data_IF_314293977259
#
_entry.id   IF_314293977259
#
_cell.length_a   1.000
_cell.length_b   1.000
_cell.length_c   1.000
_cell.angle_alpha   90.00
_cell.angle_beta   90.00
_cell.angle_gamma   90.00
#
_symmetry.space_group_name_H-M   'P 1'
#
loop_
_entity.id
_entity.type
_entity.pdbx_description
1 polymer ?
#
# COMPACT_ATOMS: atom_id res chain seq x y z
N UNK A 1 22.29 3.27 -5.97
CA UNK A 1 21.79 2.46 -6.27
C UNK A 1 19.97 2.60 -5.60
N UNK A 2 18.80 2.42 -5.81
CA UNK A 2 17.52 3.03 -5.98
C UNK A 2 16.84 2.07 -4.21
N UNK A 3 16.56 2.91 -2.81
CA UNK A 3 16.40 2.49 -2.01
C UNK A 3 14.90 1.49 -2.24
N UNK A 4 15.00 0.44 -1.49
CA UNK A 4 14.06 0.10 -1.10
C UNK A 4 12.56 0.81 -0.63
N UNK A 5 11.31 0.95 -0.74
CA UNK A 5 10.49 1.64 -0.44
C UNK A 5 9.23 1.20 0.54
N UNK A 6 8.97 1.31 1.74
CA UNK A 6 8.32 0.64 2.60
C UNK A 6 7.04 1.67 3.30
N UNK A 7 5.72 1.90 3.37
CA UNK A 7 5.05 1.94 4.06
C UNK A 7 4.80 1.31 5.39
N UNK A 8 5.16 2.19 6.40
CA UNK A 8 4.44 1.68 7.66
C UNK A 8 3.54 1.61 8.43
N UNK A 9 2.65 0.47 8.45
CA UNK A 9 1.54 0.43 8.85
C UNK A 9 1.10 0.94 10.92
N UNK A 10 0.82 2.46 10.74
CA UNK A 10 0.82 3.12 11.87
C UNK A 10 -0.59 2.53 12.58
N UNK A 11 -1.44 1.38 12.86
CA UNK A 11 -2.76 0.63 13.60
C UNK A 11 -2.70 0.91 14.78
N UNK A 12 -2.98 1.82 15.28
CA UNK A 12 -3.16 2.23 16.73
C UNK A 12 -4.13 3.65 17.14
N UNK A 13 -4.94 3.55 17.66
CA UNK A 13 -5.34 5.15 18.44
C UNK A 13 -4.24 5.65 19.28
N UNK A 14 -3.72 5.16 19.90
CA UNK A 14 -2.61 5.75 20.76
C UNK A 14 -1.32 5.94 19.93
N UNK A 15 -1.74 8.20 20.01
CA UNK A 15 -0.54 8.81 19.43
C UNK A 15 0.89 8.74 20.32
N UNK A 16 1.36 8.30 21.50
CA UNK A 16 2.39 8.04 21.78
C UNK A 16 3.11 7.13 20.97
N UNK A 17 2.60 5.84 21.21
CA UNK A 17 2.84 4.60 19.82
C UNK A 17 3.32 4.87 18.35
N UNK A 18 2.20 5.74 18.37
CA UNK A 18 2.48 6.05 16.80
C UNK A 18 3.85 7.21 16.30
N UNK A 19 4.07 7.91 17.28
CA UNK A 19 5.41 8.53 17.38
C UNK A 19 6.55 7.95 17.61
N UNK A 20 6.14 7.07 18.84
CA UNK A 20 7.49 6.15 18.92
C UNK A 20 7.91 4.82 17.53
N UNK A 21 6.80 4.83 16.67
CA UNK A 21 6.60 4.31 15.13
C UNK A 21 7.79 4.97 14.24
N UNK A 22 7.26 6.21 14.26
CA UNK A 22 7.90 7.06 13.60
C UNK A 22 9.20 7.94 13.68
N UNK A 23 9.59 7.74 15.40
CA UNK A 23 11.06 8.11 16.13
C UNK A 23 11.88 6.53 15.27
N UNK A 24 11.26 5.61 16.05
CA UNK A 24 12.28 4.32 15.82
C UNK A 24 12.38 3.74 14.68
N UNK A 25 11.83 3.64 13.51
CA UNK A 25 12.06 3.40 12.10
C UNK A 25 12.54 4.16 11.41
N UNK A 26 13.37 4.86 11.67
CA UNK A 26 14.11 5.70 10.49
C UNK A 26 15.24 5.76 10.14
N UNK A 27 15.64 5.59 8.92
CA UNK A 27 16.77 4.75 8.46
C UNK A 27 17.06 5.29 7.47
N UNK A 28 18.56 5.54 6.82
CA UNK A 28 18.80 6.44 5.80
C UNK A 28 18.94 5.08 4.31
N UNK A 29 19.18 3.30 4.89
CA UNK A 29 19.14 2.63 4.14
C UNK A 29 17.87 2.00 3.42
N UNK A 30 16.48 2.57 3.75
CA UNK A 30 15.45 2.51 3.27
C UNK A 30 14.68 3.55 2.81
N UNK A 31 13.57 4.03 2.16
CA UNK A 31 12.66 4.59 1.53
C UNK A 31 11.50 4.58 2.70
N UNK A 32 11.47 4.97 4.05
CA UNK A 32 9.93 4.86 4.77
C UNK A 32 8.79 6.78 4.90
N UNK A 33 7.50 5.49 4.53
CA UNK A 33 6.38 6.42 4.72
C UNK A 33 5.75 5.99 5.55
N UNK A 34 4.51 6.53 6.18
CA UNK A 34 3.61 6.11 7.07
C UNK A 34 2.32 5.89 6.86
N UNK A 35 1.73 4.91 7.04
CA UNK A 35 0.60 4.64 6.22
C UNK A 35 -0.63 4.53 7.71
N UNK A 36 -1.27 5.68 7.45
CA UNK A 36 -2.94 6.14 8.39
C UNK A 36 -3.94 5.39 8.22
N UNK A 37 -4.40 4.07 8.68
CA UNK A 37 -5.86 3.51 8.04
C UNK A 37 -7.02 3.79 9.10
N UNK A 38 -8.11 3.38 8.76
CA UNK A 38 -9.43 3.95 9.05
C UNK A 38 -9.79 3.87 10.73
N UNK A 39 -8.98 3.27 11.35
CA UNK A 39 -8.65 3.07 13.16
C UNK A 39 -7.76 3.99 13.72
N UNK A 40 -7.27 4.78 12.86
CA UNK A 40 -6.51 5.76 13.88
C UNK A 40 -7.06 7.46 13.05
N UNK A 41 -7.30 7.39 12.04
CA UNK A 41 -7.75 8.72 10.94
C UNK A 41 -9.82 8.72 11.64
N UNK A 42 -10.41 7.60 12.22
CA UNK A 42 -11.25 8.03 12.51
C UNK A 42 -11.25 8.02 14.21
N UNK A 43 -9.98 8.04 15.10
CA UNK A 43 -10.21 8.15 16.68
C UNK A 43 -9.89 9.67 16.39
N UNK A 44 -10.43 10.15 17.82
CA UNK A 44 -10.38 11.48 18.40
C UNK A 44 -9.58 12.45 17.95
N UNK A 45 -8.14 11.99 17.91
CA UNK A 45 -7.05 13.16 17.56
C UNK A 45 -6.51 12.44 16.57
N UNK A 46 -6.99 11.83 15.90
CA UNK A 46 -5.86 11.21 14.12
C UNK A 46 -5.99 12.40 13.33
N UNK A 47 -6.84 12.97 12.88
CA UNK A 47 -6.63 14.17 11.99
C UNK A 47 -5.93 15.15 12.42
N UNK A 48 -6.21 15.65 13.96
CA UNK A 48 -5.74 16.63 14.11
C UNK A 48 -3.66 16.14 13.85
N UNK A 49 -3.28 14.74 14.86
CA UNK A 49 -2.34 14.08 14.45
C UNK A 49 -1.63 14.62 12.84
N UNK A 50 -2.30 14.09 12.01
CA UNK A 50 -1.88 14.41 10.64
C UNK A 50 -1.55 15.19 10.11
N UNK A 51 -2.55 16.38 10.51
CA UNK A 51 -1.67 17.50 9.63
C UNK A 51 -0.74 18.49 10.96
N UNK A 52 -0.14 18.09 11.67
CA UNK A 52 1.03 18.13 12.15
C UNK A 52 2.22 17.72 11.55
N UNK A 53 2.08 16.64 11.03
CA UNK A 53 2.97 15.94 10.69
C UNK A 53 4.16 16.77 9.27
N UNK A 54 5.10 16.58 9.52
CA UNK A 54 6.24 17.28 8.62
C UNK A 54 7.20 16.72 8.18
N UNK A 55 7.80 16.76 6.82
CA UNK A 55 8.59 16.54 6.27
C UNK A 55 8.56 14.58 6.35
N UNK A 56 7.51 13.62 6.45
CA UNK A 56 7.10 12.46 6.11
C UNK A 56 6.55 12.37 4.69
N UNK A 57 6.53 10.99 4.25
CA UNK A 57 5.85 10.40 3.60
C UNK A 57 4.75 9.33 3.78
N UNK A 58 3.48 10.23 3.82
CA UNK A 58 2.32 10.01 4.40
C UNK A 58 1.34 9.63 3.56
N UNK A 59 0.35 8.48 4.16
CA UNK A 59 -0.54 7.50 3.26
C UNK A 59 -1.50 7.41 4.03
N UNK A 60 -2.92 8.25 3.65
CA UNK A 60 -4.29 8.46 4.01
C UNK A 60 -4.96 6.95 3.13
N UNK A 61 -5.08 6.14 3.87
CA UNK A 61 -5.91 4.89 3.46
C UNK A 61 -7.41 4.39 4.23
N UNK A 62 -7.80 5.96 3.68
CA UNK A 62 -9.25 5.62 3.71
C UNK A 62 -10.53 4.95 3.15
N UNK A 63 -10.03 4.33 2.07
CA UNK A 63 -10.87 2.95 1.00
C UNK A 63 -12.06 4.07 0.64
N UNK A 64 -11.97 5.61 -0.06
CA UNK A 64 -13.28 6.12 -0.16
C UNK A 64 -13.82 4.89 -1.59
N UNK A 65 -15.21 4.93 -0.94
CA UNK A 65 -15.83 4.12 -1.87
C UNK A 65 -17.48 4.71 -1.75
N UNK A 66 -17.87 5.53 -2.88
CA UNK A 66 -18.90 6.36 -2.75
C UNK A 66 -19.25 6.58 -4.44
N UNK A 67 -20.23 7.05 -4.90
CA UNK A 67 -20.59 7.86 -5.99
C UNK A 67 -19.59 8.92 -6.22
N UNK A 68 -19.53 9.46 -8.10
CA UNK A 68 -18.43 10.71 -8.13
C UNK A 68 -18.39 11.48 -7.27
N UNK A 69 -19.48 12.09 -6.98
CA UNK A 69 -19.17 13.91 -6.62
C UNK A 69 -18.62 13.52 -5.12
N UNK A 70 -19.29 12.45 -4.27
CA UNK A 70 -18.60 12.20 -2.70
C UNK A 70 -17.37 12.00 -2.96
N UNK A 71 -16.89 11.44 -3.68
CA UNK A 71 -15.75 10.42 -3.56
C UNK A 71 -14.72 12.30 -3.69
N UNK A 72 -14.92 12.76 -5.05
CA UNK A 72 -14.33 13.98 -5.05
C UNK A 72 -13.96 14.75 -3.98
N UNK A 73 -15.95 14.99 -3.58
CA UNK A 73 -16.04 16.01 -2.53
C UNK A 73 -15.03 15.08 -0.84
N UNK A 74 -15.31 14.15 -0.76
CA UNK A 74 -13.84 13.60 0.61
C UNK A 74 -12.34 13.67 0.34
N UNK A 75 -11.92 13.77 -1.52
CA UNK A 75 -10.30 13.90 -1.54
C UNK A 75 -10.16 15.64 -1.03
N UNK A 76 -11.24 16.28 -1.61
CA UNK A 76 -11.46 18.12 -1.41
C UNK A 76 -11.09 18.12 -0.02
N UNK A 77 -12.04 17.69 1.28
CA UNK A 77 -11.64 17.63 2.59
C UNK A 77 -10.69 17.22 3.20
N UNK A 78 -9.81 16.37 2.79
CA UNK A 78 -8.80 15.62 3.46
C UNK A 78 -7.35 17.02 2.71
N UNK A 79 -7.62 17.54 1.86
CA UNK A 79 -6.51 18.52 1.71
C UNK A 79 -5.49 19.38 2.35
N UNK A 80 -6.01 19.44 3.51
CA UNK A 80 -5.78 20.29 4.80
C UNK A 80 -4.51 19.25 5.36
N UNK A 81 -5.03 18.25 5.55
CA UNK A 81 -3.66 16.91 5.64
C UNK A 81 -2.42 16.65 5.02
N UNK A 82 -2.51 17.08 3.85
CA UNK A 82 -1.00 17.40 2.90
C UNK A 82 -0.93 15.65 2.55
N UNK A 83 -2.00 14.97 2.69
CA UNK A 83 -1.50 13.23 2.21
C UNK A 83 -0.64 13.25 1.18
N UNK A 84 0.45 12.69 0.72
CA UNK A 84 1.25 12.32 -0.33
C UNK A 84 0.50 10.95 -0.91
N UNK A 85 -0.31 10.16 -0.59
CA UNK A 85 -1.07 9.39 -0.95
C UNK A 85 -2.41 8.91 -0.23
N UNK A 86 -3.59 8.53 -0.76
CA UNK A 86 -4.94 8.24 -0.89
C UNK A 86 -5.35 7.46 -2.06
N UNK A 87 -6.22 6.18 -0.50
CA UNK A 87 -6.92 5.48 -1.17
C UNK A 87 -8.21 5.77 -1.56
N UNK A 88 -9.03 5.25 -2.70
CA UNK A 88 -10.39 5.01 -3.40
C UNK A 88 -10.14 3.62 -3.98
N UNK A 89 -11.52 2.70 -3.53
CA UNK A 89 -11.95 1.48 -4.26
C UNK A 89 -12.41 1.62 -5.78
N UNK A 90 -11.75 0.39 -6.32
CA UNK A 90 -11.68 0.62 -7.68
C UNK A 90 -13.48 0.17 -7.94
N UNK A 91 -13.56 -0.68 -7.11
CA UNK A 91 -15.02 -1.25 -6.96
C UNK A 91 -16.07 -0.01 -7.00
N UNK A 92 -16.05 1.67 -6.80
CA UNK A 92 -16.88 2.56 -6.96
C UNK A 92 -17.18 3.05 -8.73
N UNK A 93 -16.25 2.34 -9.41
CA UNK A 93 -16.22 2.62 -10.88
C UNK A 93 -15.87 3.48 -11.49
N UNK A 94 -15.29 3.75 -12.99
CA UNK A 94 -14.91 4.51 -13.71
C UNK A 94 -14.97 6.30 -13.40
N UNK A 95 -15.83 6.86 -13.21
CA UNK A 95 -15.92 7.46 -12.92
C UNK A 95 -16.03 8.52 -11.87
N UNK A 96 -16.70 7.65 -10.88
CA UNK A 96 -15.86 7.93 -9.40
C UNK A 96 -14.23 8.27 -9.33
N UNK A 97 -13.74 7.36 -9.87
CA UNK A 97 -11.93 7.33 -9.94
C UNK A 97 -11.52 8.64 -10.57
N UNK A 98 -12.08 9.25 -11.80
CA UNK A 98 -12.03 10.17 -12.72
C UNK A 98 -12.37 11.18 -11.77
N UNK A 99 -13.20 11.19 -11.01
CA UNK A 99 -13.79 12.31 -10.22
C UNK A 99 -12.77 12.83 -9.38
N UNK A 100 -12.16 11.64 -8.41
CA UNK A 100 -11.36 11.90 -7.57
C UNK A 100 -9.99 12.42 -8.13
N UNK A 101 -9.29 11.44 -9.17
CA UNK A 101 -8.20 12.29 -9.71
C UNK A 101 -7.86 13.87 -10.24
N UNK A 102 -8.88 13.93 -11.08
CA UNK A 102 -9.59 15.19 -11.42
C UNK A 102 -9.34 16.64 -10.26
N UNK A 103 -9.66 16.02 -8.93
CA UNK A 103 -9.28 16.95 -7.86
C UNK A 103 -8.40 16.81 -6.94
N UNK A 104 -7.06 15.79 -6.77
CA UNK A 104 -6.47 15.43 -6.19
C UNK A 104 -5.40 16.41 -5.85
N UNK A 105 -4.66 17.46 -7.04
CA UNK A 105 -3.67 17.99 -6.61
C UNK A 105 -2.56 17.43 -6.76
N UNK A 106 -1.79 17.40 -5.69
CA UNK A 106 -0.70 16.98 -5.57
C UNK A 106 -0.76 15.43 -5.11
N UNK A 107 -1.66 15.39 -4.40
CA UNK A 107 -1.97 13.87 -3.62
C UNK A 107 -1.72 12.56 -4.43
N UNK A 108 -1.26 11.58 -4.58
CA UNK A 108 -1.37 10.21 -5.22
C UNK A 108 -2.88 9.63 -4.71
N UNK A 109 -3.67 9.52 -5.65
CA UNK A 109 -4.80 8.33 -5.45
C UNK A 109 -4.33 7.14 -5.98
N UNK A 110 -4.58 6.38 -4.77
CA UNK A 110 -4.08 4.61 -4.88
C UNK A 110 -5.65 4.04 -5.40
N UNK A 111 -5.63 3.40 -6.24
CA UNK A 111 -7.13 2.25 -6.39
C UNK A 111 -6.61 1.06 -5.65
N UNK A 112 -8.05 1.06 -4.79
CA UNK A 112 -7.55 -0.84 -4.12
C UNK A 112 -7.87 -1.70 -4.66
N UNK A 113 -7.63 -2.28 -5.30
CA UNK A 113 -8.14 -3.66 -5.74
C UNK A 113 -8.90 -4.33 -5.02
N UNK A 114 -8.72 -5.57 -4.94
CA UNK A 114 -9.47 -7.13 -4.06
C UNK A 114 -9.01 -6.98 -2.65
N UNK A 115 -9.78 -6.66 -1.77
CA UNK A 115 -9.00 -6.54 -0.45
C UNK A 115 -8.38 -8.24 -0.14
N UNK A 116 -6.75 -8.47 0.16
CA UNK A 116 -6.19 -9.81 0.18
C UNK A 116 -7.01 -10.54 1.68
N UNK A 117 -8.11 -10.16 2.30
CA UNK A 117 -8.69 -11.24 2.80
C UNK A 117 -9.42 -12.14 2.23
N UNK A 118 -9.94 -11.76 0.86
CA UNK A 118 -11.09 -11.99 0.31
C UNK A 118 -10.60 -13.33 -0.55
N UNK A 119 -11.11 -14.19 -0.74
CA UNK A 119 -10.68 -15.49 -1.98
C UNK A 119 -11.71 -15.44 -2.71
N UNK A 120 -11.87 -16.58 -3.71
CA UNK A 120 -12.96 -16.62 -5.04
C UNK A 120 -14.36 -17.03 -4.39
N UNK A 121 -14.25 -17.91 -3.31
CA UNK A 121 -15.61 -17.92 -2.19
C UNK A 121 -16.33 -17.05 -1.80
N UNK A 122 -15.52 -15.97 -0.83
CA UNK A 122 -16.06 -14.71 -0.36
C UNK A 122 -16.56 -13.72 -1.52
N UNK A 123 -15.63 -13.65 -2.78
CA UNK A 123 -16.32 -13.00 -3.54
C UNK A 123 -17.86 -13.39 -4.30
N UNK A 124 -17.48 -14.65 -4.47
CA UNK A 124 -18.96 -14.65 -4.80
C UNK A 124 -20.23 -14.56 -4.01
N UNK A 125 -20.11 -14.72 -2.71
CA UNK A 125 -20.94 -14.38 -1.72
C UNK A 125 -21.42 -13.14 -1.77
N UNK A 126 -20.39 -11.94 -2.31
CA UNK A 126 -20.86 -10.47 -2.43
C UNK A 126 -20.92 -10.49 -4.18
N UNK A 127 -21.67 -11.28 -4.79
CA UNK A 127 -22.31 -11.23 -5.79
C UNK A 127 -21.20 -11.14 -6.90
N UNK A 128 -19.81 -11.32 -7.36
CA UNK A 128 -18.77 -11.21 -7.97
C UNK A 128 -18.66 -12.56 -8.98
N UNK A 129 -19.15 -12.68 -10.22
CA UNK A 129 -19.15 -13.58 -10.87
C UNK A 129 -17.42 -14.03 -11.61
N UNK A 130 -16.93 -12.91 -11.26
CA UNK A 130 -15.26 -13.45 -11.79
C UNK A 130 -14.56 -13.46 -10.85
N UNK A 131 -13.03 -14.57 -10.65
CA UNK A 131 -12.32 -15.08 -9.78
C UNK A 131 -11.62 -13.95 -9.29
N UNK A 132 -10.68 -13.79 -8.28
CA UNK A 132 -10.05 -12.62 -8.00
C UNK A 132 -8.97 -12.44 -8.45
N UNK A 133 -7.91 -13.14 -9.59
CA UNK A 133 -7.19 -13.07 -10.55
C UNK A 133 -7.83 -12.49 -11.67
N UNK A 134 -8.94 -12.60 -12.38
CA UNK A 134 -9.45 -11.87 -13.70
C UNK A 134 -10.24 -10.62 -12.90
N UNK A 135 -10.58 -10.42 -11.76
CA UNK A 135 -11.26 -9.30 -11.46
C UNK A 135 -10.21 -8.14 -10.79
N UNK A 136 -9.34 -8.51 -10.62
CA UNK A 136 -7.93 -7.88 -10.48
C UNK A 136 -7.47 -7.11 -11.87
N UNK A 137 -7.40 -8.27 -12.14
CA UNK A 137 -6.97 -8.03 -14.22
C UNK A 137 -7.49 -6.69 -14.37
N UNK A 138 -9.14 -7.00 -13.93
CA UNK A 138 -10.09 -6.02 -15.17
C UNK A 138 -10.28 -4.67 -14.10
N UNK A 139 -9.88 -4.56 -12.28
CA UNK A 139 -9.69 -2.81 -11.61
C UNK A 139 -8.27 -2.88 -12.09
N UNK A 140 -7.25 -3.44 -12.60
CA UNK A 140 -6.21 -2.92 -12.72
C UNK A 140 -6.24 -2.31 -14.18
N UNK A 141 -6.72 -2.35 -15.07
CA UNK A 141 -7.16 -1.48 -16.43
C UNK A 141 -8.66 -0.70 -16.29
N UNK A 142 -9.27 -0.65 -15.56
CA UNK A 142 -9.91 -0.01 -14.94
C UNK A 142 -9.30 1.50 -14.02
N UNK A 143 -8.05 1.00 -13.19
CA UNK A 143 -7.07 2.09 -12.89
C UNK A 143 -6.22 3.01 -13.75
N UNK A 144 -5.98 2.13 -14.73
CA UNK A 144 -5.37 2.83 -15.99
C UNK A 144 -6.12 3.88 -16.72
N UNK A 145 -7.05 3.12 -16.72
CA UNK A 145 -8.21 4.00 -17.86
C UNK A 145 -8.67 5.16 -17.01
N UNK A 146 -8.83 5.69 -15.67
CA UNK A 146 -8.47 6.37 -14.90
C UNK A 146 -7.50 7.32 -14.33
N UNK A 147 -6.14 7.30 -15.06
CA UNK A 147 -5.04 7.63 -15.07
C UNK A 147 -4.24 7.32 -13.49
N UNK A 148 -4.94 6.41 -12.66
CA UNK A 148 -4.64 6.58 -11.36
C UNK A 148 -3.30 6.60 -11.21
N UNK A 149 -2.50 7.65 -9.98
CA UNK A 149 -0.95 7.15 -9.89
C UNK A 149 -0.47 6.07 -9.14
N UNK A 150 -1.27 4.94 -8.23
CA UNK A 150 -0.79 4.08 -8.25
C UNK A 150 -2.39 2.65 -7.61
N UNK A 151 -1.87 1.64 -7.87
CA UNK A 151 -2.88 0.48 -7.12
C UNK A 151 -2.47 0.12 -6.10
N UNK A 152 -3.12 -0.57 -5.24
CA UNK A 152 -2.85 -1.39 -4.05
C UNK A 152 -3.57 -3.16 -4.32
N UNK A 153 -2.34 -4.01 -4.60
CA UNK A 153 -3.04 -5.02 -5.24
C UNK A 153 -1.92 -6.26 -4.00
N UNK A 154 -2.62 -7.56 -4.24
CA UNK A 154 -1.22 -8.82 -3.29
C UNK A 154 -0.43 -8.89 -3.94
N UNK A 155 0.72 -9.19 -2.99
CA UNK A 155 2.03 -9.74 -3.62
C UNK A 155 1.84 -11.02 -4.84
N UNK A 156 0.77 -11.67 -4.70
CA UNK A 156 0.44 -12.72 -5.58
C UNK A 156 0.00 -12.75 -6.94
N UNK A 157 -0.77 -11.15 -6.99
CA UNK A 157 -0.98 -10.46 -8.30
C UNK A 157 -0.01 -9.33 -8.69
N UNK A 158 1.39 -9.25 -8.27
CA UNK A 158 1.72 -8.03 -8.71
C UNK A 158 2.35 -8.50 -10.03
N UNK A 159 2.74 -9.46 -10.41
CA UNK A 159 3.58 -9.69 -11.90
C UNK A 159 2.35 -9.40 -12.89
N UNK A 160 1.01 -10.23 -12.67
CA UNK A 160 -0.40 -9.97 -13.55
C UNK A 160 -0.41 -8.59 -13.64
N UNK A 161 -0.33 -7.68 -12.61
CA UNK A 161 -1.20 -6.26 -12.14
C UNK A 161 -0.23 -5.43 -13.50
N UNK A 162 1.13 -5.83 -12.80
CA UNK A 162 2.04 -5.01 -13.87
C UNK A 162 1.99 -4.97 -15.39
N UNK A 163 1.36 -5.75 -15.82
CA UNK A 163 1.49 -6.08 -17.38
C UNK A 163 0.29 -5.03 -17.80
N UNK A 164 -0.44 -4.26 -16.70
CA UNK A 164 -1.70 -3.76 -17.39
C UNK A 164 -1.46 -2.29 -16.41
N UNK A 165 -0.87 -1.96 -15.44
CA UNK A 165 -0.66 -0.89 -14.99
C UNK A 165 0.71 -0.73 -15.14
N UNK A 166 1.37 0.62 -15.32
CA UNK A 166 2.44 0.94 -15.32
C UNK A 166 3.18 2.00 -14.18
N UNK A 167 2.35 2.57 -13.61
CA UNK A 167 2.77 3.63 -12.21
C UNK A 167 2.73 2.14 -11.39
N UNK A 168 2.66 2.99 -9.94
CA UNK A 168 3.32 2.56 -8.95
C UNK A 168 2.71 1.58 -8.25
N UNK A 169 2.73 0.42 -7.84
CA UNK A 169 2.31 -1.05 -7.06
C UNK A 169 2.52 -0.83 -5.47
N UNK A 170 1.63 -0.87 -4.81
CA UNK A 170 1.40 -1.08 -3.44
C UNK A 170 1.19 -2.24 -2.80
N UNK A 171 1.94 -3.21 -2.52
CA UNK A 171 1.78 -4.28 -1.84
C UNK A 171 1.48 -4.68 -0.24
N UNK A 172 0.72 -4.86 0.14
CA UNK A 172 0.23 -5.04 1.89
C UNK A 172 0.46 -7.06 1.76
N UNK A 173 0.24 -6.69 2.90
CA UNK A 173 0.41 -8.30 3.27
C UNK A 173 1.40 -9.07 3.69
N UNK A 174 2.27 -8.32 3.77
CA UNK A 174 4.17 -8.76 3.90
C UNK A 174 4.19 -9.17 5.59
N UNK A 175 5.27 -10.38 5.14
CA UNK A 175 5.38 -10.82 6.47
C UNK A 175 7.16 -11.65 6.43
N UNK A 176 7.72 -11.86 7.14
CA UNK A 176 9.13 -12.24 6.82
C UNK A 176 9.18 -13.87 7.23
N UNK A 177 8.30 -14.33 8.22
CA UNK A 177 7.78 -15.68 8.42
C UNK A 177 6.72 -16.36 7.80
N UNK A 178 6.53 -17.39 7.72
CA UNK A 178 4.65 -18.11 7.06
C UNK A 178 3.72 -18.12 7.90
N UNK A 179 3.93 -17.54 9.27
CA UNK A 179 2.70 -17.00 10.31
C UNK A 179 1.68 -15.86 9.33
N UNK A 180 0.60 -16.47 8.70
CA UNK A 180 -0.29 -15.79 7.33
C UNK A 180 -1.08 -14.62 8.55
N UNK A 181 -1.53 -14.89 9.83
CA UNK A 181 -2.40 -14.25 10.73
C UNK A 181 -3.86 -13.92 10.06
N UNK A 182 -4.42 -13.03 9.87
CA UNK A 182 -5.23 -12.56 9.41
C UNK A 182 -5.62 -12.27 8.14
N UNK A 183 -4.26 -12.26 7.35
CA UNK A 183 -4.28 -12.12 5.87
C UNK A 183 -4.09 -13.62 4.67
N UNK A 184 -4.68 -13.88 4.40
CA UNK A 184 -4.65 -15.28 3.55
C UNK A 184 -3.82 -15.02 2.41
N UNK A 185 -3.05 -14.12 1.73
CA UNK A 185 -2.29 -13.95 0.67
C UNK A 185 -1.53 -12.90 1.17
N UNK A 186 -0.12 -14.03 1.52
CA UNK A 186 0.94 -13.05 2.29
C UNK A 186 2.00 -13.90 1.51
N UNK A 187 3.24 -12.86 1.28
CA UNK A 187 4.30 -13.24 0.88
C UNK A 187 5.58 -12.36 1.31
N UNK A 188 6.84 -13.07 1.47
CA UNK A 188 8.22 -11.87 1.81
C UNK A 188 8.54 -10.76 1.07
N UNK A 189 9.09 -9.74 1.89
CA UNK A 189 9.42 -8.54 0.94
C UNK A 189 9.89 -8.71 -0.25
N UNK A 190 11.19 -9.49 -0.11
CA UNK A 190 12.18 -10.37 -1.27
C UNK A 190 10.91 -10.29 -2.46
N UNK A 191 9.98 -11.49 -2.39
CA UNK A 191 9.44 -11.69 -3.47
C UNK A 191 8.56 -10.90 -3.63
N UNK A 192 8.18 -9.77 -3.00
CA UNK A 192 6.91 -9.27 -3.48
C UNK A 192 7.83 -8.15 -4.36
N UNK A 193 8.93 -7.14 -3.77
CA UNK A 193 9.81 -6.39 -4.65
C UNK A 193 9.90 -7.03 -6.30
N UNK A 194 10.66 -8.02 -6.13
CA UNK A 194 11.11 -9.34 -7.32
C UNK A 194 9.84 -9.77 -8.54
N UNK A 195 8.44 -9.35 -7.54
CA UNK A 195 7.55 -9.48 -8.51
C UNK A 195 7.32 -7.96 -9.25
N UNK A 196 8.05 -6.88 -8.55
CA UNK A 196 7.47 -6.08 -9.50
C UNK A 196 6.70 -4.78 -8.60
N UNK A 197 6.47 -4.94 -7.08
CA UNK A 197 6.34 -3.75 -6.38
C UNK A 197 7.01 -2.83 -6.18
N UNK A 198 6.40 -1.44 -5.92
CA UNK A 198 7.31 -0.26 -5.69
C UNK A 198 7.33 -0.19 -3.92
N UNK A 199 5.89 -0.02 -3.84
CA UNK A 199 6.02 -0.46 -2.05
C UNK A 199 5.61 -1.57 -1.34
N UNK A 200 6.10 -1.61 -0.53
CA UNK A 200 5.00 -2.13 0.30
C UNK A 200 4.98 -1.67 1.67
N UNK A 201 3.77 -2.24 2.45
CA UNK A 201 2.82 -1.89 3.24
C UNK A 201 3.13 -2.86 4.42
N UNK A 202 3.60 -2.47 5.50
CA UNK A 202 4.54 -3.34 6.64
C UNK A 202 3.84 -3.06 7.75
N UNK A 203 3.12 -3.64 8.36
CA UNK A 203 2.35 -3.26 10.09
C UNK A 203 2.85 -4.45 11.23
N UNK A 204 2.32 -5.35 11.72
CA UNK A 204 2.96 -6.30 13.04
C UNK A 204 4.61 -6.50 13.00
N UNK A 205 4.88 -6.83 11.85
CA UNK A 205 6.37 -7.17 11.79
C UNK A 205 6.91 -6.54 12.00
N UNK A 206 6.87 -4.88 11.86
CA UNK A 206 7.77 -3.97 12.04
C UNK A 206 7.34 -3.72 13.59
N UNK A 207 5.60 -3.21 13.87
CA UNK A 207 5.23 -2.38 14.84
C UNK A 207 5.65 -3.20 15.98
N UNK A 208 5.49 -4.39 16.01
CA UNK A 208 5.23 -5.35 17.24
C UNK A 208 6.35 -5.58 18.07
N UNK A 209 6.94 -5.14 18.95
CA UNK A 209 8.08 -5.97 19.88
C UNK A 209 9.38 -4.30 20.00
N UNK A 210 10.44 -4.87 19.41
CA UNK A 210 11.50 -3.83 18.84
C UNK A 210 11.83 -3.45 17.90
N UNK A 211 10.90 -2.18 17.02
CA UNK A 211 10.60 -1.58 16.03
C UNK A 211 12.62 -1.25 15.16
N UNK A 212 13.44 -0.98 16.08
CA UNK A 212 14.64 -1.07 15.66
C UNK A 212 14.90 -2.09 14.83
N UNK A 213 15.10 -3.01 15.90
CA UNK A 213 15.97 -4.54 15.12
C UNK A 213 15.04 -5.08 14.13
N UNK A 214 13.67 -4.90 14.06
CA UNK A 214 12.87 -5.24 13.22
C UNK A 214 12.80 -4.46 11.77
N UNK A 215 13.20 -3.05 12.04
CA UNK A 215 14.17 -2.77 10.72
C UNK A 215 15.25 -3.49 10.19
N UNK A 216 16.43 -3.64 10.94
CA UNK A 216 17.28 -4.04 11.25
C UNK A 216 17.40 -5.52 10.68
N UNK A 217 16.16 -6.43 11.10
CA UNK A 217 16.28 -7.68 9.96
C UNK A 217 15.51 -6.96 8.56
N UNK A 218 14.27 -6.08 8.23
CA UNK A 218 14.26 -6.56 7.32
C UNK A 218 15.22 -5.61 6.12
N UNK A 219 16.26 -4.96 6.97
CA UNK A 219 17.08 -4.52 5.91
C UNK A 219 17.73 -5.69 5.45
N UNK A 220 18.52 -6.62 6.71
CA UNK A 220 19.26 -7.60 6.30
C UNK A 220 18.79 -8.59 5.26
N UNK A 221 17.15 -8.93 5.50
CA UNK A 221 16.76 -9.69 4.53
C UNK A 221 16.78 -9.09 3.15
N UNK A 222 16.55 -8.10 3.01
CA UNK A 222 16.57 -7.35 1.23
C UNK A 222 17.82 -7.59 0.84
N UNK A 223 18.85 -7.29 2.03
CA UNK A 223 20.66 -6.98 1.45
C UNK A 223 20.80 -8.57 0.81
N UNK A 224 20.75 -9.48 1.24
CA UNK A 224 20.95 -10.76 1.28
C UNK A 224 21.14 -11.09 0.08
N UNK A 225 19.57 -10.71 -0.20
CA UNK A 225 19.53 -10.90 -1.84
C UNK A 225 20.37 -10.03 -2.98
N UNK A 226 20.73 -9.45 -2.93
CA UNK A 226 21.42 -8.22 -3.96
C UNK A 226 22.80 -9.15 -3.74
N UNK A 227 23.20 -9.40 -2.73
CA UNK A 227 24.34 -10.89 -2.98
C UNK A 227 24.38 -11.51 -3.94
N UNK A 228 23.45 -12.79 -3.58
CA UNK A 228 23.09 -13.86 -4.40
C UNK A 228 22.78 -13.86 -5.66
N UNK A 229 22.23 -12.38 -6.32
CA UNK A 229 21.80 -12.45 -7.57
C UNK A 229 23.30 -11.66 -8.63
N UNK A 230 24.02 -11.53 -7.60
CA UNK A 230 25.22 -10.87 -8.36
C UNK A 230 25.78 -12.29 -8.33
N UNK A 231 25.80 -13.04 -7.49
CA UNK A 231 27.12 -14.52 -7.55
C UNK A 231 26.46 -15.81 -8.71
N UNK A 232 24.84 -15.69 -9.07
CA UNK A 232 24.44 -16.43 -9.45
C UNK A 232 24.41 -16.18 -11.25
N UNK A 233 24.95 -14.77 -11.61
CA UNK A 233 24.92 -14.76 -13.03
C UNK A 233 23.59 -14.47 -13.55
N UNK A 234 22.54 -14.26 -13.30
CA UNK A 234 21.49 -13.87 -13.78
C UNK A 234 21.30 -12.75 -14.09
N UNK A 235 21.20 -12.25 -15.66
CA UNK A 235 21.33 -10.83 -15.82
C UNK A 235 19.65 -10.91 -16.17
N UNK A 236 19.34 -9.58 -15.40
CA UNK A 236 18.28 -9.22 -15.38
C UNK A 236 17.82 -8.70 -16.99
N UNK A 237 16.49 -9.12 -17.47
CA UNK A 237 16.16 -8.48 -18.83
C UNK A 237 15.76 -7.06 -18.51
N UNK A 238 16.19 -5.88 -18.76
CA UNK A 238 16.09 -4.51 -18.89
C UNK A 238 15.08 -4.65 -20.20
N UNK A 239 13.55 -4.99 -19.44
CA UNK A 239 12.84 -4.58 -19.92
C UNK A 239 11.68 -3.23 -19.96
#
# INVERSE_FOLDING_TARGET
MKKNKIFIACDSTNILRIREIIRKSKTSKLKIGYKFGLEFLNSKNGRKFVSQLKNQITFGDYKFSDIPNTCASAIKAIKDLKFNYCTIHISSGLEALKAAKKVSGKTKIIGVSILTSLNNRALKEIGFSKDVKKLVVHQAKLAHKAKLDAIVCSAQEVKIVRKFFKKEIITPGIRFNSNKGDQKRVLSPKVAFRNGSDWLVIGRPITKGNIKNNIKKLIDHLKWWSRVVKFAGFQIPIL
#
